data_IF_687825454797
#
_entry.id   IF_687825454797
#
_cell.length_a   1.000
_cell.length_b   1.000
_cell.length_c   1.000
_cell.angle_alpha   90.00
_cell.angle_beta   90.00
_cell.angle_gamma   90.00
#
_symmetry.space_group_name_H-M   'P 1'
#
loop_
_entity.id
_entity.type
_entity.pdbx_description
1 polymer ?
#
# COMPACT_ATOMS: atom_id res chain seq x y z
N UNK A 1 1.43 -4.72 83.84
CA UNK A 1 0.50 -4.35 82.85
C UNK A 1 0.93 -3.86 81.71
N UNK A 2 0.23 -4.16 80.74
CA UNK A 2 0.40 -4.15 79.46
C UNK A 2 1.78 -4.16 78.16
N UNK A 3 1.48 -5.17 77.66
CA UNK A 3 2.34 -5.40 76.32
C UNK A 3 2.03 -4.29 75.43
N UNK A 4 2.77 -3.42 75.02
CA UNK A 4 2.92 -2.63 73.69
C UNK A 4 3.37 -3.08 72.94
N UNK A 5 2.06 -3.44 71.83
CA UNK A 5 2.69 -4.29 70.30
C UNK A 5 3.66 -2.88 69.29
N UNK A 6 4.94 -3.84 68.67
CA UNK A 6 5.39 -3.08 67.85
C UNK A 6 5.71 -4.29 66.37
N UNK A 7 5.51 -3.62 65.71
CA UNK A 7 5.05 -4.51 64.48
C UNK A 7 6.39 -4.89 63.19
N UNK A 8 6.54 -6.36 62.65
CA UNK A 8 7.20 -7.22 62.23
C UNK A 8 7.63 -5.81 60.82
N UNK A 9 8.93 -5.80 60.90
CA UNK A 9 9.50 -4.97 59.67
C UNK A 9 10.15 -6.39 58.95
N UNK A 10 10.14 -6.27 57.66
CA UNK A 10 10.26 -7.29 56.84
C UNK A 10 11.07 -6.30 56.03
N UNK A 11 12.42 -6.90 56.02
CA UNK A 11 13.44 -6.41 54.83
C UNK A 11 13.29 -7.08 53.75
N UNK A 12 13.12 -6.21 53.05
CA UNK A 12 13.29 -6.42 51.38
C UNK A 12 14.70 -6.40 50.33
N UNK A 13 14.73 -7.49 50.11
CA UNK A 13 15.94 -7.73 49.24
C UNK A 13 16.15 -6.60 48.19
N UNK A 14 17.37 -6.11 47.77
CA UNK A 14 17.37 -4.54 46.81
C UNK A 14 16.89 -5.36 45.32
N UNK A 15 15.71 -5.04 44.77
CA UNK A 15 15.80 -4.93 42.93
C UNK A 15 16.68 -4.71 42.44
N UNK A 16 17.78 -5.59 41.74
CA UNK A 16 18.79 -5.12 40.41
C UNK A 16 17.98 -4.15 39.70
N UNK A 17 18.67 -2.81 39.54
CA UNK A 17 18.58 -1.69 38.56
C UNK A 17 18.64 -2.75 37.09
N UNK A 18 17.70 -2.74 36.27
CA UNK A 18 17.58 -2.69 35.12
C UNK A 18 18.33 -2.14 34.48
N UNK A 19 19.40 -1.67 33.89
CA UNK A 19 20.44 -0.37 33.24
C UNK A 19 19.62 -0.94 31.65
N UNK A 20 19.13 0.78 30.93
CA UNK A 20 18.56 0.39 29.63
C UNK A 20 19.60 -0.38 28.86
N UNK A 21 19.21 -1.37 28.30
CA UNK A 21 20.17 -2.44 27.28
C UNK A 21 19.99 -1.35 26.44
N UNK A 22 21.31 -0.62 25.76
CA UNK A 22 21.67 -0.25 24.25
C UNK A 22 20.33 -0.62 23.40
N UNK A 23 19.86 0.05 22.96
CA UNK A 23 19.30 -0.31 21.29
C UNK A 23 20.23 -1.20 20.44
N UNK A 24 19.82 -1.87 19.57
CA UNK A 24 21.02 -2.07 18.57
C UNK A 24 20.76 -0.99 17.67
N UNK A 25 21.45 0.03 17.38
CA UNK A 25 21.91 0.76 16.18
C UNK A 25 22.01 -0.28 15.11
N UNK A 26 21.53 -0.22 14.31
CA UNK A 26 21.36 -0.80 12.73
C UNK A 26 20.49 -1.85 12.53
N UNK A 27 19.28 -1.39 12.64
CA UNK A 27 17.56 -1.81 12.28
C UNK A 27 17.17 -1.05 11.05
N UNK A 28 18.20 -1.09 9.89
CA UNK A 28 17.92 -0.42 8.64
C UNK A 28 16.61 0.04 8.47
N UNK A 29 16.20 0.98 7.41
CA UNK A 29 15.40 1.94 7.41
C UNK A 29 14.67 1.46 6.25
N UNK A 30 13.89 0.44 6.33
CA UNK A 30 13.34 0.01 5.10
C UNK A 30 12.25 -1.10 5.96
N UNK A 31 11.35 -0.53 6.20
CA UNK A 31 9.52 -1.37 6.48
C UNK A 31 8.41 -0.41 5.59
N UNK A 32 8.19 -0.88 4.41
CA UNK A 32 7.70 0.28 3.25
C UNK A 32 6.67 0.64 4.52
N UNK A 33 5.60 0.11 5.28
CA UNK A 33 4.46 0.17 6.14
C UNK A 33 4.64 1.95 7.18
N UNK A 34 6.47 2.36 6.95
CA UNK A 34 6.06 3.59 7.44
C UNK A 34 6.02 5.23 6.62
N UNK A 35 5.73 4.68 5.24
CA UNK A 35 5.27 5.53 4.75
C UNK A 35 3.82 6.30 5.04
N UNK A 36 3.81 7.86 4.94
CA UNK A 36 2.81 8.41 5.34
C UNK A 36 1.68 7.94 4.16
N UNK A 37 1.55 8.03 3.07
CA UNK A 37 0.72 7.57 2.48
C UNK A 37 -0.08 6.57 2.73
N UNK A 38 0.62 5.50 2.77
CA UNK A 38 -0.02 3.74 3.46
C UNK A 38 -1.03 3.95 4.36
N UNK A 39 -0.64 4.99 5.10
CA UNK A 39 -1.42 4.87 6.84
C UNK A 39 -2.74 6.62 6.15
N UNK A 40 -2.86 6.48 5.11
CA UNK A 40 -3.40 7.94 4.79
C UNK A 40 -4.87 7.00 4.64
N UNK A 41 -5.98 7.73 5.60
CA UNK A 41 -7.54 7.65 4.92
C UNK A 41 -7.82 7.68 3.55
N UNK A 42 -7.32 7.97 3.00
CA UNK A 42 -6.77 8.05 1.47
C UNK A 42 -6.90 6.27 0.96
N UNK A 43 -5.44 6.30 1.68
CA UNK A 43 -5.36 4.72 1.15
C UNK A 43 -6.31 3.78 1.76
N UNK A 44 -6.71 3.81 3.10
CA UNK A 44 -8.12 2.83 3.44
C UNK A 44 -9.22 2.92 2.44
N UNK A 45 -9.57 4.20 1.62
CA UNK A 45 -10.54 4.22 0.94
C UNK A 45 -10.61 4.30 -0.13
N UNK A 46 -9.80 4.24 -0.63
CA UNK A 46 -8.65 3.33 -1.99
C UNK A 46 -9.57 2.00 -2.41
N UNK A 47 -9.12 1.65 -1.15
CA UNK A 47 -9.34 -0.07 -0.57
C UNK A 47 -11.14 -0.25 -0.78
N UNK A 48 -11.75 0.03 -0.20
CA UNK A 48 -13.19 0.36 -0.20
C UNK A 48 -13.71 0.68 -1.24
N UNK A 49 -13.29 1.65 -1.95
CA UNK A 49 -14.27 1.96 -3.58
C UNK A 49 -13.58 0.59 -4.03
N UNK A 50 -12.42 0.24 -4.71
CA UNK A 50 -11.58 -0.52 -5.19
C UNK A 50 -12.43 -1.93 -5.13
N UNK A 51 -13.44 -2.30 -4.21
CA UNK A 51 -14.06 -3.63 -3.89
C UNK A 51 -15.31 -3.27 -4.97
N UNK A 52 -16.22 -1.87 -4.36
CA UNK A 52 -17.40 -1.57 -5.64
C UNK A 52 -16.74 -1.09 -6.68
N UNK A 53 -15.41 -1.10 -7.49
CA UNK A 53 -15.28 -1.07 -8.85
C UNK A 53 -15.07 -2.19 -9.29
N UNK A 54 -14.49 -3.64 -8.85
CA UNK A 54 -14.50 -4.96 -8.85
C UNK A 54 -16.02 -5.46 -9.35
N UNK A 55 -16.90 -5.05 -8.12
CA UNK A 55 -18.65 -5.19 -9.04
C UNK A 55 -19.13 -4.52 -10.04
N UNK A 56 -18.78 -3.84 -10.32
CA UNK A 56 -19.20 -2.88 -11.44
C UNK A 56 -18.50 -2.59 -12.49
N UNK A 57 -18.54 -3.87 -14.24
CA UNK A 57 -18.01 -3.52 -14.80
C UNK A 57 -17.56 -2.04 -15.98
N UNK A 58 -18.84 -0.99 -15.56
CA UNK A 58 -18.79 0.45 -16.17
C UNK A 58 -17.52 1.12 -15.45
N UNK A 59 -17.57 1.11 -14.25
CA UNK A 59 -16.64 1.66 -13.20
C UNK A 59 -14.77 1.12 -13.07
N UNK A 60 -15.30 -0.06 -13.91
CA UNK A 60 -13.84 -0.64 -13.52
C UNK A 60 -12.75 -0.30 -15.08
N UNK A 61 -13.91 0.02 -16.31
CA UNK A 61 -13.44 0.40 -17.61
C UNK A 61 -13.01 1.98 -17.44
N UNK A 62 -13.97 2.64 -16.52
CA UNK A 62 -13.59 4.19 -16.18
C UNK A 62 -12.51 4.30 -15.73
N UNK A 63 -12.28 3.69 -14.89
CA UNK A 63 -11.21 3.92 -13.95
C UNK A 63 -9.85 3.32 -14.84
N UNK A 64 -10.22 2.27 -15.75
CA UNK A 64 -8.96 2.19 -16.61
C UNK A 64 -8.77 3.21 -17.61
N UNK A 65 -9.58 3.69 -18.87
CA UNK A 65 -9.36 4.65 -19.31
C UNK A 65 -8.71 6.12 -18.24
N UNK A 66 -9.17 6.66 -17.41
CA UNK A 66 -8.55 7.73 -16.65
C UNK A 66 -7.35 7.42 -16.06
N UNK A 67 -7.19 6.33 -15.96
CA UNK A 67 -5.68 5.82 -15.41
C UNK A 67 -4.51 5.39 -16.46
N UNK A 68 -5.21 5.20 -17.60
CA UNK A 68 -4.61 5.16 -18.60
C UNK A 68 -3.80 6.71 -19.21
N UNK A 69 -4.99 7.73 -19.37
CA UNK A 69 -4.56 9.13 -19.59
C UNK A 69 -3.75 9.26 -18.57
N UNK A 70 -4.08 9.42 -17.41
CA UNK A 70 -3.02 9.70 -16.37
C UNK A 70 -1.21 9.45 -16.74
N UNK A 71 -1.52 8.07 -16.24
CA UNK A 71 -0.02 7.18 -16.32
C UNK A 71 0.57 7.97 -18.34
N UNK A 72 -0.25 8.44 -19.19
CA UNK A 72 0.53 8.73 -20.58
C UNK A 72 0.87 10.21 -20.15
N UNK A 73 0.35 10.74 -19.36
CA UNK A 73 0.52 12.51 -18.85
C UNK A 73 1.55 12.38 -17.91
N UNK A 74 2.12 11.67 -17.18
CA UNK A 74 2.77 11.57 -16.01
C UNK A 74 4.55 11.52 -16.02
N UNK A 75 5.26 12.05 -15.66
CA UNK A 75 6.95 12.03 -15.95
C UNK A 75 6.88 11.12 -15.14
N UNK A 76 7.76 9.85 -16.17
CA UNK A 76 8.37 8.27 -15.63
C UNK A 76 9.40 8.45 -14.79
N UNK A 77 10.12 9.73 -14.35
CA UNK A 77 11.15 9.75 -13.84
C UNK A 77 11.14 9.42 -11.91
N UNK A 78 9.55 9.42 -11.50
CA UNK A 78 9.72 9.46 -10.03
C UNK A 78 9.58 7.73 -9.94
N UNK A 79 8.62 6.90 -10.67
CA UNK A 79 8.20 5.74 -11.11
C UNK A 79 9.55 4.53 -11.07
N UNK A 80 10.84 5.13 -12.10
CA UNK A 80 11.74 4.60 -12.16
C UNK A 80 11.36 2.51 -12.36
N UNK A 81 12.03 1.67 -11.50
CA UNK A 81 11.63 0.36 -11.66
C UNK A 81 10.28 0.10 -12.09
N UNK A 82 8.88 0.78 -11.06
CA UNK A 82 7.49 0.43 -11.16
C UNK A 82 6.83 0.77 -12.26
N UNK A 83 7.80 1.79 -13.26
CA UNK A 83 7.02 2.12 -14.29
C UNK A 83 6.32 0.68 -15.50
N UNK A 84 7.41 -0.47 -15.75
CA UNK A 84 7.04 -1.11 -16.21
C UNK A 84 5.76 -2.30 -15.49
N UNK A 85 6.13 -2.24 -14.66
CA UNK A 85 4.38 -2.81 -13.41
C UNK A 85 3.35 -1.89 -13.65
N UNK A 86 3.05 -0.56 -13.57
CA UNK A 86 2.49 0.19 -13.69
C UNK A 86 1.79 0.09 -15.70
N UNK A 87 2.51 -0.08 -16.37
CA UNK A 87 1.81 -0.43 -17.54
C UNK A 87 1.21 -2.08 -17.32
N UNK A 88 1.60 -2.45 -16.53
CA UNK A 88 1.13 -4.09 -16.34
C UNK A 88 -0.27 -4.28 -15.79
N UNK A 89 -0.26 -3.40 -14.84
CA UNK A 89 -1.41 -3.23 -13.83
C UNK A 89 -2.75 -2.51 -15.20
N UNK A 90 -2.38 -2.05 -15.82
CA UNK A 90 -3.27 -0.89 -16.55
C UNK A 90 -3.72 -2.04 -17.96
N UNK A 91 -2.76 -3.43 -18.28
CA UNK A 91 -3.06 -4.11 -19.44
C UNK A 91 -3.66 -5.72 -19.05
N UNK A 92 -3.18 -5.74 -17.85
CA UNK A 92 -4.08 -6.81 -16.57
C UNK A 92 -5.96 -6.48 -16.71
N UNK A 93 -5.78 -4.99 -16.10
CA UNK A 93 -7.50 -4.47 -15.65
C UNK A 93 -7.85 -4.13 -17.24
N UNK A 94 -7.39 -4.22 -18.17
CA UNK A 94 -8.12 -4.44 -19.60
C UNK A 94 -8.11 -5.81 -20.20
N UNK A 95 -7.35 -6.64 -19.80
CA UNK A 95 -7.20 -8.14 -19.88
C UNK A 95 -8.53 -8.85 -19.15
N UNK A 96 -8.86 -8.43 -17.99
CA UNK A 96 -9.72 -8.97 -17.13
C UNK A 96 -11.22 -8.58 -17.11
N UNK A 97 -11.53 -7.23 -17.36
CA UNK A 97 -12.50 -6.72 -17.79
C UNK A 97 -12.95 -7.16 -19.53
N UNK A 98 -11.93 -7.40 -20.10
CA UNK A 98 -12.66 -8.37 -21.54
C UNK A 98 -12.84 -9.63 -21.30
N UNK A 99 -12.62 -10.52 -20.44
CA UNK A 99 -12.76 -11.58 -19.75
C UNK A 99 -11.66 -12.40 -20.19
N UNK A 100 -10.58 -11.81 -20.88
CA UNK A 100 -9.31 -12.35 -21.80
C UNK A 100 -8.35 -13.43 -20.93
N UNK A 101 -8.48 -12.65 -19.24
CA UNK A 101 -7.37 -13.14 -18.24
C UNK A 101 -8.72 -13.09 -16.64
N UNK A 102 -8.55 -14.25 -16.15
CA UNK A 102 -9.07 -14.11 -14.91
C UNK A 102 -8.70 -15.13 -14.26
N UNK A 103 -7.90 -15.45 -14.08
CA UNK A 103 -6.34 -15.68 -12.95
C UNK A 103 -6.01 -14.94 -11.96
N UNK A 104 -7.02 -14.01 -12.20
CA UNK A 104 -6.61 -12.90 -11.29
C UNK A 104 -6.90 -13.09 -10.07
N UNK A 105 -6.21 -13.42 -8.26
CA UNK A 105 -6.71 -13.29 -7.28
C UNK A 105 -7.80 -12.01 -6.56
N UNK A 106 -8.72 -12.34 -6.07
CA UNK A 106 -9.44 -10.77 -5.43
C UNK A 106 -8.48 -9.93 -4.83
N UNK A 107 -7.97 -10.50 -3.84
CA UNK A 107 -7.28 -9.59 -2.95
C UNK A 107 -6.31 -9.13 -4.12
N UNK A 108 -5.45 -9.15 -5.09
CA UNK A 108 -4.37 -9.00 -6.09
C UNK A 108 -5.48 -7.61 -6.75
N UNK A 109 -6.56 -7.99 -6.96
CA UNK A 109 -6.86 -7.27 -7.91
C UNK A 109 -7.49 -5.97 -7.06
N UNK A 110 -8.04 -6.17 -6.40
CA UNK A 110 -8.49 -4.97 -5.09
C UNK A 110 -7.34 -4.10 -5.35
N UNK A 111 -5.86 -4.38 -4.99
CA UNK A 111 -4.81 -3.17 -4.46
C UNK A 111 -3.94 -2.99 -5.43
N UNK A 112 -3.97 -3.59 -6.83
CA UNK A 112 -4.18 -3.09 -8.32
C UNK A 112 -5.17 -1.90 -8.76
N UNK A 113 -6.16 -2.36 -8.13
CA UNK A 113 -7.69 -1.25 -8.92
C UNK A 113 -7.59 0.28 -7.38
N UNK A 114 -6.92 -0.42 -6.17
CA UNK A 114 -6.96 1.08 -5.38
C UNK A 114 -5.99 1.78 -5.52
N UNK A 115 -4.16 1.16 -6.71
CA UNK A 115 -3.27 2.08 -7.30
C UNK A 115 -3.31 2.86 -7.74
N UNK A 116 -4.25 2.43 -8.63
CA UNK A 116 -5.30 3.10 -9.98
C UNK A 116 -6.11 4.12 -9.70
N UNK A 117 -6.99 3.68 -8.84
CA UNK A 117 -7.65 4.81 -8.28
C UNK A 117 -6.70 5.80 -7.77
N UNK A 118 -5.71 5.90 -7.15
CA UNK A 118 -4.62 6.51 -6.24
C UNK A 118 -4.07 7.36 -7.02
N UNK A 119 -3.84 6.82 -8.54
CA UNK A 119 -3.16 7.45 -9.79
C UNK A 119 -4.12 8.37 -10.59
N UNK A 120 -4.87 7.92 -10.22
CA UNK A 120 -6.41 8.81 -11.26
C UNK A 120 -6.55 10.27 -10.28
N UNK A 121 -7.06 10.16 -9.35
CA UNK A 121 -7.99 11.00 -8.20
C UNK A 121 -7.15 10.82 -6.97
N UNK A 122 -5.68 11.60 -6.89
CA UNK A 122 -5.33 11.58 -5.44
C UNK A 122 -6.06 12.25 -4.19
N UNK A 123 -6.67 13.29 -5.10
CA UNK A 123 -7.33 14.02 -3.98
C UNK A 123 -8.82 13.73 -4.13
N UNK A 124 -9.55 12.99 -4.29
CA UNK A 124 -11.26 12.51 -3.96
C UNK A 124 -11.34 12.14 -2.47
N UNK A 125 -11.08 12.41 -1.67
CA UNK A 125 -11.22 12.08 -0.05
C UNK A 125 -10.63 12.63 0.80
N UNK A 126 -9.94 14.15 0.94
CA UNK A 126 -9.59 15.01 1.88
C UNK A 126 -9.66 16.56 1.33
N UNK A 127 -10.43 17.18 1.38
CA UNK A 127 -10.01 18.86 0.92
C UNK A 127 -8.89 19.65 1.80
N UNK A 128 -7.90 19.47 1.46
CA UNK A 128 -7.11 21.10 1.10
C UNK A 128 -5.78 20.86 0.72
N UNK A 129 -5.49 21.45 -0.49
CA UNK A 129 -4.17 22.31 -0.63
C UNK A 129 -2.54 21.58 0.32
N UNK A 130 -2.40 21.20 -1.28
CA UNK A 130 -0.94 21.16 -1.47
C UNK A 130 -0.31 20.97 -3.26
N UNK A 131 0.05 22.35 -3.20
CA UNK A 131 0.18 22.34 -4.50
C UNK A 131 1.71 21.77 -5.48
N UNK A 132 2.35 21.50 -5.18
CA UNK A 132 3.72 20.74 -5.74
C UNK A 132 4.37 19.78 -6.15
N UNK A 133 3.80 18.70 -5.33
CA UNK A 133 4.73 17.09 -4.39
C UNK A 133 4.14 15.82 -4.90
N UNK A 134 3.19 15.86 -6.13
CA UNK A 134 2.17 14.76 -6.12
C UNK A 134 2.67 13.52 -6.72
N UNK A 135 3.93 13.01 -7.85
CA UNK A 135 3.96 12.34 -8.55
C UNK A 135 5.01 11.05 -7.98
N UNK A 136 5.98 11.72 -6.93
CA UNK A 136 6.65 10.45 -5.72
C UNK A 136 5.81 9.75 -4.94
N UNK A 137 4.77 10.56 -4.28
CA UNK A 137 3.40 9.99 -3.39
C UNK A 137 2.92 8.81 -4.36
N UNK A 138 2.65 8.79 -5.84
CA UNK A 138 2.08 8.10 -6.53
C UNK A 138 2.97 6.83 -6.82
N UNK A 139 4.24 6.98 -7.41
CA UNK A 139 5.23 6.24 -7.36
C UNK A 139 5.38 5.40 -5.99
N UNK A 140 5.39 5.56 -4.85
CA UNK A 140 5.48 5.01 -3.39
C UNK A 140 4.32 4.23 -3.02
N UNK A 141 2.89 4.59 -3.54
CA UNK A 141 2.02 3.94 -4.11
C UNK A 141 1.76 2.57 -4.60
N UNK A 142 2.25 2.83 -6.22
CA UNK A 142 2.41 1.79 -7.33
C UNK A 142 3.90 0.83 -6.79
N UNK A 143 4.90 1.35 -6.12
CA UNK A 143 5.85 0.64 -5.80
C UNK A 143 5.52 -0.40 -4.74
N UNK A 144 4.78 -0.38 -3.21
CA UNK A 144 3.90 -1.09 -2.48
C UNK A 144 3.05 -1.78 -3.17
N UNK A 145 2.12 -1.10 -3.83
CA UNK A 145 1.38 -2.54 -4.54
C UNK A 145 1.82 -3.07 -5.76
N UNK A 146 2.96 -2.80 -6.33
CA UNK A 146 4.06 -3.89 -7.28
C UNK A 146 4.50 -5.07 -6.27
N UNK A 147 4.86 -4.62 -5.33
CA UNK A 147 5.87 -5.89 -4.43
C UNK A 147 4.17 -6.70 -3.91
N UNK A 148 2.96 -5.95 -3.58
CA UNK A 148 2.31 -7.12 -3.26
C UNK A 148 1.73 -7.82 -3.84
N UNK A 149 1.45 -7.84 -5.36
CA UNK A 149 1.01 -8.18 -6.65
C UNK A 149 2.01 -8.81 -7.47
N UNK A 150 3.62 -8.45 -7.26
CA UNK A 150 4.02 -9.00 -7.95
C UNK A 150 3.89 -10.24 -8.38
N UNK A 151 3.88 -11.39 -8.35
CA UNK A 151 3.57 -12.90 -8.32
C UNK A 151 2.42 -12.45 -9.72
N UNK A 152 1.33 -11.90 -8.83
CA UNK A 152 0.10 -11.70 -9.94
C UNK A 152 0.72 -11.01 -11.21
N UNK A 153 1.45 -10.20 -11.27
CA UNK A 153 1.62 -9.05 -12.42
C UNK A 153 2.91 -9.96 -12.78
N UNK A 154 3.47 -10.74 -13.14
CA UNK A 154 4.65 -11.70 -13.17
C UNK A 154 4.32 -12.88 -14.04
N UNK A 155 2.99 -13.67 -13.27
CA UNK A 155 2.19 -14.65 -13.76
C UNK A 155 1.53 -14.06 -15.51
N UNK A 156 0.88 -12.95 -14.87
CA UNK A 156 -0.21 -12.35 -15.93
C UNK A 156 0.83 -11.78 -17.63
N UNK A 157 2.22 -11.38 -17.12
CA UNK A 157 3.26 -10.91 -18.07
C UNK A 157 3.98 -12.18 -18.89
N UNK A 158 3.63 -13.51 -18.14
CA UNK A 158 4.05 -14.73 -18.53
C UNK A 158 2.70 -15.01 -20.15
N UNK A 159 1.97 -15.00 -19.08
CA UNK A 159 0.64 -15.26 -19.87
C UNK A 159 0.46 -14.82 -21.46
N UNK A 160 0.50 -13.31 -21.07
CA UNK A 160 0.78 -12.28 -22.64
C UNK A 160 1.74 -12.62 -23.54
N UNK A 161 3.11 -13.32 -23.00
CA UNK A 161 4.20 -13.56 -24.10
C UNK A 161 3.80 -15.16 -24.42
N UNK A 162 3.21 -16.10 -23.70
CA UNK A 162 2.62 -17.29 -24.20
C UNK A 162 1.57 -17.31 -25.14
N UNK A 163 0.39 -16.63 -25.00
CA UNK A 163 -0.81 -15.90 -25.95
C UNK A 163 -0.81 -15.66 -27.31
N UNK A 164 0.56 -15.81 -27.53
CA UNK A 164 1.29 -14.98 -28.48
C UNK A 164 1.53 -15.89 -29.95
#
# INVERSE_FOLDING_TARGET
MLSLRQMRKSKAKPRRKIKPGAAPKNLETNVPYRKPALRSEAFARALINAKSCIDDRGSLQGLFNEAARKAAAVPREPFKECWPYLQTMLRLIRAHHRGEYDQVPDDALLWIVAALNYLVDPFDFIPDKTPFLGFIDDATVIEFVTDKTRQTLDDFMTWETAAR
#
